data_IF_125160485982
#
_entry.id   IF_125160485982
#
_cell.length_a   1.000
_cell.length_b   1.000
_cell.length_c   1.000
_cell.angle_alpha   90.00
_cell.angle_beta   90.00
_cell.angle_gamma   90.00
#
_symmetry.space_group_name_H-M   'P 1'
#
loop_
_entity.id
_entity.type
_entity.pdbx_description
1 polymer ?
#
# COMPACT_ATOMS: atom_id res chain seq x y z
N UNK A 1 -35.70 -18.02 1.47
CA UNK A 1 -36.54 -17.35 2.22
C UNK A 1 -35.28 -15.96 2.45
N UNK A 2 -36.13 -15.29 1.66
CA UNK A 2 -35.26 -13.45 2.33
C UNK A 2 -35.68 -13.40 3.96
N UNK A 3 -34.44 -12.74 4.36
CA UNK A 3 -34.15 -12.44 5.52
C UNK A 3 -34.79 -10.69 5.22
N UNK A 4 -35.99 -10.17 5.97
CA UNK A 4 -36.32 -9.23 6.02
C UNK A 4 -35.29 -8.35 7.00
N UNK A 5 -34.06 -8.06 6.20
CA UNK A 5 -33.12 -7.12 6.46
C UNK A 5 -33.84 -5.58 6.82
N UNK A 6 -33.70 -5.19 8.31
CA UNK A 6 -33.98 -3.72 8.59
C UNK A 6 -33.28 -3.09 7.03
N UNK A 7 -34.42 -1.38 7.48
CA UNK A 7 -33.71 -0.53 6.47
C UNK A 7 -32.68 -0.02 6.45
N UNK A 8 -32.06 -0.33 7.31
CA UNK A 8 -30.14 -0.28 7.26
C UNK A 8 -29.22 -1.00 6.42
N UNK A 9 -29.99 -1.90 6.02
CA UNK A 9 -28.93 -3.11 5.19
C UNK A 9 -29.25 -3.01 3.74
N UNK A 10 -28.47 -2.96 3.06
CA UNK A 10 -28.27 -2.77 1.60
C UNK A 10 -27.06 -3.97 0.90
N UNK A 11 -28.45 -4.45 0.02
CA UNK A 11 -27.49 -5.80 -0.68
C UNK A 11 -27.53 -5.02 -1.86
N UNK A 12 -26.41 -5.07 -2.99
CA UNK A 12 -25.82 -5.33 -4.21
C UNK A 12 -25.32 -6.40 -4.69
N UNK A 13 -25.87 -6.60 -5.78
CA UNK A 13 -24.88 -7.99 -6.32
C UNK A 13 -24.18 -6.79 -7.79
N UNK A 14 -23.22 -7.83 -7.64
CA UNK A 14 -21.92 -7.71 -8.70
C UNK A 14 -20.37 -8.31 -8.25
N UNK A 15 -19.29 -7.74 -8.69
CA UNK A 15 -18.43 -8.34 -8.68
C UNK A 15 -17.27 -7.40 -7.83
N UNK A 16 -16.53 -7.71 -6.41
CA UNK A 16 -15.36 -6.81 -6.33
C UNK A 16 -14.80 -6.29 -7.41
N UNK A 17 -14.53 -6.88 -8.19
CA UNK A 17 -12.82 -6.04 -8.89
C UNK A 17 -13.67 -5.13 -10.03
N UNK A 18 -15.15 -5.74 -10.59
CA UNK A 18 -15.83 -4.48 -11.09
C UNK A 18 -15.89 -3.12 -10.97
N UNK A 19 -15.13 -1.74 -11.74
CA UNK A 19 -15.37 -0.90 -11.11
C UNK A 19 -16.47 -0.29 -11.21
N UNK A 20 -17.29 -0.61 -12.27
CA UNK A 20 -18.86 -0.24 -12.67
C UNK A 20 -19.76 -0.74 -11.60
N UNK A 21 -18.97 -2.20 -11.18
CA UNK A 21 -20.31 -2.59 -9.92
C UNK A 21 -20.10 -1.58 -8.54
N UNK A 22 -18.83 -1.46 -8.10
CA UNK A 22 -18.48 -0.75 -6.92
C UNK A 22 -18.88 0.71 -7.15
N UNK A 23 -18.76 1.14 -8.37
CA UNK A 23 -19.49 2.54 -8.67
C UNK A 23 -20.95 2.56 -8.52
N UNK A 24 -21.49 1.64 -8.44
CA UNK A 24 -23.07 1.75 -8.03
C UNK A 24 -23.07 2.34 -5.93
N UNK A 25 -22.69 1.77 -5.37
CA UNK A 25 -22.33 1.31 -4.15
C UNK A 25 -21.69 2.81 -3.78
N UNK A 26 -20.65 3.28 -4.27
CA UNK A 26 -20.43 4.32 -4.27
C UNK A 26 -21.20 5.51 -4.31
N UNK A 27 -21.98 5.84 -5.29
CA UNK A 27 -22.78 6.82 -5.97
C UNK A 27 -24.01 6.98 -4.70
N UNK A 28 -23.75 5.84 -4.14
CA UNK A 28 -25.21 5.88 -2.93
C UNK A 28 -24.72 6.23 -1.85
N UNK A 29 -23.67 5.93 -1.15
CA UNK A 29 -22.95 6.00 0.43
C UNK A 29 -21.64 7.09 0.32
N UNK A 30 -21.29 7.26 -0.85
CA UNK A 30 -19.82 8.12 -1.28
C UNK A 30 -18.92 8.28 -0.04
N UNK A 31 -18.91 8.29 1.51
CA UNK A 31 -18.02 7.42 2.16
C UNK A 31 -18.47 6.77 3.45
N UNK A 32 -17.59 5.86 3.57
CA UNK A 32 -17.11 4.94 4.66
C UNK A 32 -16.20 4.87 5.67
N UNK A 33 -17.19 4.78 7.08
CA UNK A 33 -16.24 4.46 8.69
C UNK A 33 -15.00 3.54 8.34
N UNK A 34 -15.68 2.08 7.70
CA UNK A 34 -15.07 0.77 7.73
C UNK A 34 -15.47 0.06 6.19
N UNK A 35 -14.30 -0.20 6.28
CA UNK A 35 -14.94 -1.37 4.70
C UNK A 35 -13.88 -2.57 5.20
N UNK A 36 -14.98 -3.88 5.33
CA UNK A 36 -14.51 -4.83 4.79
C UNK A 36 -14.34 -5.99 3.85
N UNK A 37 -13.09 -5.92 3.57
CA UNK A 37 -12.96 -7.32 2.23
C UNK A 37 -12.68 -8.79 2.34
N UNK A 38 -13.91 -9.33 2.58
CA UNK A 38 -14.47 -10.52 2.87
C UNK A 38 -14.89 -11.11 1.39
N UNK A 39 -14.29 -11.11 0.63
CA UNK A 39 -14.88 -11.39 -1.09
C UNK A 39 -14.59 -12.66 -1.48
N UNK A 40 -13.85 -12.77 -2.79
CA UNK A 40 -13.17 -13.86 -3.09
C UNK A 40 -12.08 -14.30 -2.86
N UNK A 41 -11.17 -13.75 -2.37
CA UNK A 41 -9.59 -13.49 -1.68
C UNK A 41 -8.75 -14.08 -3.12
N UNK A 42 -9.35 -13.68 -4.30
CA UNK A 42 -8.41 -13.98 -4.97
C UNK A 42 -7.57 -12.47 -5.23
N UNK A 43 -5.90 -12.96 -4.98
CA UNK A 43 -4.92 -11.65 -5.11
C UNK A 43 -4.99 -10.45 -5.75
N UNK A 44 -5.11 -10.91 -6.71
CA UNK A 44 -5.82 -9.80 -7.55
C UNK A 44 -7.08 -8.88 -7.65
N UNK A 45 -8.07 -9.76 -7.25
CA UNK A 45 -9.84 -8.77 -7.06
C UNK A 45 -9.05 -7.95 -5.27
N UNK A 46 -8.06 -8.31 -4.11
CA UNK A 46 -8.27 -8.08 -2.89
C UNK A 46 -7.46 -6.36 -3.61
N UNK A 47 -6.50 -6.68 -4.39
CA UNK A 47 -5.93 -5.32 -4.60
C UNK A 47 -6.15 -4.29 -5.12
N UNK A 48 -7.24 -4.78 -6.74
CA UNK A 48 -7.97 -4.13 -7.33
C UNK A 48 -9.41 -3.41 -6.13
N UNK A 49 -10.16 -4.05 -5.36
CA UNK A 49 -10.79 -3.77 -4.33
C UNK A 49 -10.21 -2.72 -3.77
N UNK A 50 -9.34 -3.01 -2.98
CA UNK A 50 -8.49 -1.79 -2.12
C UNK A 50 -8.36 -0.98 -2.86
N UNK A 51 -7.61 -0.85 -3.99
CA UNK A 51 -7.24 0.86 -5.07
C UNK A 51 -8.59 1.29 -5.43
N UNK A 52 -9.91 0.84 -5.53
CA UNK A 52 -10.68 1.47 -6.20
C UNK A 52 -11.83 1.56 -4.64
N UNK A 53 -11.90 1.28 -3.52
CA UNK A 53 -12.54 1.59 -2.20
C UNK A 53 -12.16 2.62 -1.21
N UNK A 54 -10.57 2.27 -1.58
CA UNK A 54 -9.90 3.17 0.26
C UNK A 54 -10.20 4.18 -0.26
N UNK A 55 -9.77 5.31 -1.54
CA UNK A 55 -10.13 6.76 -1.56
C UNK A 55 -11.86 6.91 -0.80
N UNK A 56 -12.70 6.26 -1.00
CA UNK A 56 -13.96 6.50 0.03
C UNK A 56 -14.20 6.32 1.41
N UNK A 57 -13.30 5.64 2.32
CA UNK A 57 -12.76 6.20 3.17
C UNK A 57 -12.88 7.44 4.05
N UNK A 58 -13.84 7.53 4.88
CA UNK A 58 -13.42 9.21 5.78
C UNK A 58 -12.06 8.64 6.21
N UNK A 59 -11.18 10.55 6.64
CA UNK A 59 -10.32 10.45 7.34
C UNK A 59 -10.44 9.82 8.41
N UNK A 60 -9.60 8.71 9.62
CA UNK A 60 -10.04 8.07 10.36
C UNK A 60 -10.41 6.27 10.35
N UNK A 61 -11.05 6.61 9.14
CA UNK A 61 -11.48 5.15 8.48
C UNK A 61 -10.79 3.87 8.26
N UNK A 62 -11.25 2.82 8.55
CA UNK A 62 -10.32 1.60 8.51
C UNK A 62 -10.48 0.66 7.40
N UNK A 63 -9.92 0.01 6.55
CA UNK A 63 -10.09 -0.62 5.64
C UNK A 63 -9.40 -2.53 6.38
N UNK A 64 -10.28 -3.32 6.06
CA UNK A 64 -9.72 -4.73 6.64
C UNK A 64 -9.51 -5.51 5.30
N UNK A 65 -8.75 -6.25 5.07
CA UNK A 65 -8.49 -7.13 4.32
C UNK A 65 -8.25 -9.05 5.12
N UNK A 66 -9.49 -9.41 4.82
CA UNK A 66 -9.50 -10.69 5.15
C UNK A 66 -8.64 -11.95 4.58
N UNK A 67 -8.82 -13.42 5.23
CA UNK A 67 -8.08 -14.47 4.04
C UNK A 67 -6.88 -14.21 3.32
N UNK A 68 -5.81 -13.29 4.27
CA UNK A 68 -4.67 -12.93 3.38
C UNK A 68 -3.77 -14.47 3.01
N UNK A 69 -3.92 -15.68 3.85
CA UNK A 69 -3.41 -16.05 3.72
C UNK A 69 -3.45 -17.06 2.17
N UNK A 70 -4.39 -16.46 1.29
CA UNK A 70 -4.84 -17.10 -0.14
C UNK A 70 -3.85 -16.01 -0.70
N UNK A 71 -2.94 -15.40 -0.20
CA UNK A 71 -1.36 -15.06 -1.01
C UNK A 71 -0.29 -16.32 -1.50
N UNK A 72 -0.80 -17.02 -0.60
CA UNK A 72 0.34 -18.47 -0.60
C UNK A 72 -0.14 -19.31 -1.19
N UNK A 73 -1.49 -19.56 -2.02
CA UNK A 73 -1.94 -20.37 -2.24
C UNK A 73 -2.61 -20.56 -4.36
N UNK A 74 -2.01 -20.78 -5.14
CA UNK A 74 -1.68 -20.80 -6.42
C UNK A 74 -3.08 -21.14 -6.77
N UNK A 75 -4.20 -21.75 -6.10
CA UNK A 75 -5.49 -21.58 -6.89
C UNK A 75 -6.50 -20.00 -6.95
N UNK A 76 -5.33 -19.35 -5.80
CA UNK A 76 -5.83 -17.70 -5.69
C UNK A 76 -5.32 -16.93 -6.03
N UNK A 77 -3.97 -17.10 -7.52
CA UNK A 77 -3.33 -16.43 -7.80
C UNK A 77 -2.42 -15.64 -6.56
N UNK A 78 -1.74 -16.97 -5.83
CA UNK A 78 -0.89 -16.62 -4.75
C UNK A 78 0.30 -17.05 -5.01
N UNK A 79 1.23 -17.35 -4.35
CA UNK A 79 2.56 -17.86 -4.50
C UNK A 79 3.31 -18.44 -3.10
N UNK A 80 3.70 -19.28 -2.72
CA UNK A 80 3.75 -19.82 -1.58
C UNK A 80 5.32 -20.78 -1.61
N UNK A 81 5.54 -20.32 -3.00
CA UNK A 81 7.23 -20.60 -3.19
C UNK A 81 8.18 -19.79 -3.16
N UNK A 82 7.47 -18.54 -4.26
CA UNK A 82 8.25 -17.25 -4.06
C UNK A 82 7.56 -16.04 -3.34
N UNK A 83 8.28 -16.22 -1.90
CA UNK A 83 7.62 -15.39 -1.08
C UNK A 83 7.74 -13.65 -1.34
N UNK A 84 8.43 -13.60 -2.47
CA UNK A 84 8.93 -11.83 -2.45
C UNK A 84 7.90 -11.57 -3.74
N UNK A 85 7.11 -12.41 -4.16
CA UNK A 85 6.27 -12.48 -5.44
C UNK A 85 5.01 -11.25 -5.37
N UNK A 86 5.40 -9.49 -5.99
CA UNK A 86 5.08 -8.71 -5.87
C UNK A 86 3.48 -8.47 -6.62
N UNK A 87 3.10 -9.59 -6.79
CA UNK A 87 1.70 -10.00 -7.87
C UNK A 87 0.62 -10.24 -7.05
N UNK A 88 1.44 -11.44 -5.30
CA UNK A 88 0.55 -11.57 -4.24
C UNK A 88 -0.15 -10.32 -3.73
N UNK A 89 -1.29 -10.51 -3.20
CA UNK A 89 -2.08 -9.14 -2.01
C UNK A 89 -0.90 -8.98 -1.02
N UNK A 90 -0.58 -9.98 -0.65
CA UNK A 90 0.48 -10.04 1.09
C UNK A 90 1.55 -8.87 0.29
N UNK A 91 2.15 -9.24 -0.61
CA UNK A 91 3.19 -8.57 -1.18
C UNK A 91 3.43 -7.25 -1.80
N UNK A 92 1.71 -7.05 -2.05
CA UNK A 92 1.60 -5.49 -2.59
C UNK A 92 1.23 -4.73 -0.99
N UNK A 93 0.15 -5.28 -0.27
CA UNK A 93 0.30 -4.90 1.35
C UNK A 93 1.43 -3.88 2.11
N UNK A 94 2.53 -5.18 1.75
CA UNK A 94 3.74 -5.00 2.43
C UNK A 94 4.04 -3.67 1.65
N UNK A 95 4.48 -3.74 0.67
CA UNK A 95 4.83 -2.74 -0.32
C UNK A 95 4.28 -1.21 0.17
N UNK A 96 3.21 -1.04 0.88
CA UNK A 96 2.58 0.26 1.45
C UNK A 96 3.29 0.87 2.63
N UNK A 97 4.05 0.15 3.26
CA UNK A 97 4.82 0.42 4.50
C UNK A 97 5.72 1.72 3.50
N UNK A 98 6.27 1.35 2.80
CA UNK A 98 6.84 2.45 2.14
C UNK A 98 5.91 4.06 1.77
N UNK A 99 5.30 3.53 1.66
CA UNK A 99 4.01 5.01 1.60
C UNK A 99 3.92 5.22 2.78
N UNK A 100 3.93 4.82 3.94
CA UNK A 100 4.13 5.60 5.28
C UNK A 100 5.35 7.04 5.23
N UNK A 101 6.12 6.01 4.94
CA UNK A 101 7.60 5.96 5.13
C UNK A 101 8.22 7.00 4.37
N UNK A 102 6.97 7.83 3.37
CA UNK A 102 7.80 8.38 1.52
C UNK A 102 8.47 8.82 2.19
N UNK A 103 8.61 10.35 3.14
CA UNK A 103 9.20 11.36 3.26
C UNK A 103 10.82 10.87 3.47
N UNK A 104 11.01 9.62 3.83
CA UNK A 104 12.64 9.24 4.08
C UNK A 104 13.11 8.76 2.70
N UNK A 105 12.62 8.32 1.74
CA UNK A 105 12.50 7.61 0.55
C UNK A 105 13.80 8.62 0.22
N UNK A 106 15.29 8.19 -0.16
CA UNK A 106 16.25 8.89 -1.14
C UNK A 106 15.87 9.08 -2.34
N UNK A 107 15.25 8.00 -3.02
CA UNK A 107 15.40 7.74 -4.38
C UNK A 107 14.46 9.12 -4.95
N UNK A 108 15.03 9.79 -5.79
CA UNK A 108 14.45 11.29 -6.77
C UNK A 108 13.48 10.59 -7.47
N UNK A 109 13.33 9.91 -7.81
CA UNK A 109 12.07 9.19 -9.00
C UNK A 109 11.05 8.81 -8.29
N UNK A 110 10.93 8.20 -7.50
CA UNK A 110 9.73 8.06 -6.50
C UNK A 110 8.95 9.12 -5.95
N UNK A 111 7.88 9.47 -6.61
CA UNK A 111 7.11 10.66 -6.61
C UNK A 111 5.94 10.20 -5.38
N UNK A 112 5.22 11.37 -4.29
CA UNK A 112 4.07 10.98 -3.58
C UNK A 112 3.18 10.78 -4.17
N UNK A 113 2.10 10.04 -3.96
CA UNK A 113 0.78 9.74 -4.32
C UNK A 113 -0.08 10.07 -3.39
N UNK A 114 -1.55 9.45 -3.73
CA UNK A 114 -2.68 9.46 -2.87
C UNK A 114 -2.40 8.40 -2.01
N UNK A 115 -2.04 7.28 -1.70
CA UNK A 115 -1.73 6.31 -0.81
C UNK A 115 -0.50 7.07 0.26
N UNK A 116 0.38 7.28 -0.32
CA UNK A 116 1.86 7.69 0.71
C UNK A 116 0.93 9.35 1.62
N UNK A 117 -0.27 9.80 0.62
CA UNK A 117 -0.84 11.06 1.57
C UNK A 117 -1.69 10.62 2.55
N UNK A 118 -2.05 9.20 2.25
CA UNK A 118 -3.57 8.73 2.80
C UNK A 118 -3.64 7.91 3.50
N UNK A 119 -2.12 7.10 3.86
CA UNK A 119 -2.48 6.21 4.41
C UNK A 119 -1.48 6.34 6.38
N UNK A 120 -1.96 6.26 7.25
CA UNK A 120 -0.91 6.43 8.74
C UNK A 120 -0.76 4.87 9.14
N UNK A 121 -1.67 4.01 9.16
CA UNK A 121 -1.04 2.65 10.07
C UNK A 121 -1.03 1.46 9.08
N UNK A 122 -0.91 0.07 9.15
CA UNK A 122 -0.99 -0.68 8.78
C UNK A 122 -0.45 -1.47 9.75
N UNK A 123 -1.43 -2.65 9.40
CA UNK A 123 -1.12 -3.54 10.97
C UNK A 123 -1.17 -5.31 10.17
N UNK A 124 -0.63 -6.10 10.39
CA UNK A 124 -0.86 -7.20 9.78
C UNK A 124 -0.74 -8.28 10.74
N UNK A 125 -2.16 -9.35 10.84
CA UNK A 125 -2.44 -10.20 11.81
C UNK A 125 -2.22 -11.71 10.90
N UNK A 126 -2.11 -12.25 11.85
CA UNK A 126 -2.14 -13.61 11.27
C UNK A 126 -4.01 -13.88 10.66
N UNK A 127 -3.77 -13.64 9.36
CA UNK A 127 -4.74 -13.91 7.91
C UNK A 127 -5.60 -12.32 8.28
N UNK A 128 -5.17 -11.78 8.54
CA UNK A 128 -6.03 -10.14 8.40
C UNK A 128 -4.76 -9.35 8.26
N UNK A 129 -5.13 -8.18 7.05
CA UNK A 129 -4.68 -6.93 7.21
C UNK A 129 -5.39 -5.67 7.72
N UNK A 130 -5.02 -4.88 8.25
CA UNK A 130 -5.58 -3.85 8.60
C UNK A 130 -5.14 -2.49 8.54
N UNK A 131 -5.52 -1.30 7.65
CA UNK A 131 -5.16 -0.63 7.01
C UNK A 131 -6.16 0.98 7.22
N UNK A 132 -4.93 1.85 7.81
CA UNK A 132 -6.01 3.24 8.60
C UNK A 132 -5.68 4.00 7.51
N UNK A 133 -6.64 4.62 7.29
CA UNK A 133 -6.87 6.17 6.21
C UNK A 133 -6.76 7.16 7.34
N UNK A 134 -6.30 8.16 6.92
CA UNK A 134 -5.68 9.51 7.61
C UNK A 134 -4.69 10.11 7.02
N UNK A 135 -4.99 11.29 7.26
CA UNK A 135 -3.96 12.63 6.99
C UNK A 135 -2.78 12.07 7.30
N UNK A 136 -1.26 11.70 6.32
CA UNK A 136 -0.27 11.33 6.25
C UNK A 136 0.46 12.47 6.02
N UNK A 137 0.67 13.50 7.00
CA UNK A 137 1.46 14.98 7.28
C UNK A 137 2.86 14.87 7.85
N UNK A 138 3.21 13.75 8.45
CA UNK A 138 4.45 13.59 9.52
C UNK A 138 5.28 14.07 8.00
N UNK A 139 6.25 14.75 8.42
CA UNK A 139 7.92 15.21 8.33
C UNK A 139 9.04 14.32 8.48
N UNK A 140 10.20 14.17 7.87
CA UNK A 140 11.41 13.62 8.15
C UNK A 140 11.28 14.04 9.08
N UNK A 141 11.82 13.12 9.91
CA UNK A 141 12.61 13.65 11.92
C UNK A 141 14.06 13.57 11.69
N UNK A 142 14.57 12.64 10.47
CA UNK A 142 16.26 12.30 10.48
C UNK A 142 16.72 13.75 11.14
N UNK A 143 17.41 13.40 11.93
CA UNK A 143 18.62 14.50 12.40
C UNK A 143 19.86 13.92 12.03
N UNK A 144 20.72 15.07 12.00
CA UNK A 144 21.89 14.80 12.14
C UNK A 144 22.59 15.67 12.94
N UNK A 145 23.89 14.68 13.61
CA UNK A 145 24.79 15.25 14.17
C UNK A 145 23.79 16.30 15.53
N UNK A 146 22.55 15.67 15.92
CA UNK A 146 21.66 16.37 16.79
C UNK A 146 20.87 17.76 16.05
N UNK A 147 21.11 17.85 14.91
CA UNK A 147 20.80 19.22 14.30
C UNK A 147 19.80 18.95 13.00
N UNK A 148 19.10 19.86 13.02
CA UNK A 148 18.13 19.66 11.61
C UNK A 148 19.20 20.71 10.71
N UNK A 149 18.52 20.06 9.46
CA UNK A 149 19.04 20.22 8.33
C UNK A 149 18.89 21.71 7.92
N UNK A 150 20.05 22.83 8.02
CA UNK A 150 19.80 23.63 7.89
C UNK A 150 18.54 24.47 6.41
N UNK A 151 17.86 24.94 6.34
CA UNK A 151 16.64 25.77 5.73
C UNK A 151 17.25 26.71 4.74
N UNK A 152 17.84 26.11 3.59
CA UNK A 152 18.38 26.86 2.54
C UNK A 152 18.08 26.46 0.77
N UNK A 153 17.50 27.22 0.24
CA UNK A 153 16.89 27.03 -1.07
C UNK A 153 18.22 26.30 -2.00
N UNK A 154 19.41 27.14 -2.09
CA UNK A 154 20.75 26.37 -3.14
C UNK A 154 20.53 24.82 -2.18
N UNK A 155 20.47 24.93 -1.21
CA UNK A 155 21.02 23.39 -0.36
C UNK A 155 19.97 22.41 -1.15
N UNK A 156 18.95 22.77 -1.13
CA UNK A 156 17.84 21.64 -2.21
C UNK A 156 18.25 20.81 -3.46
N UNK A 157 18.69 21.89 -4.12
CA UNK A 157 19.38 21.51 -5.41
C UNK A 157 20.42 20.39 -5.38
N UNK A 158 21.68 20.57 -4.77
CA UNK A 158 22.53 20.27 -4.20
C UNK A 158 22.18 18.96 -3.70
N UNK A 159 21.24 18.91 -2.24
CA UNK A 159 20.60 17.89 -2.10
C UNK A 159 20.31 17.27 -2.81
N UNK A 160 19.66 17.31 -3.94
CA UNK A 160 18.85 16.13 -4.78
C UNK A 160 19.99 15.37 -5.59
N UNK A 161 20.95 16.48 -6.36
CA UNK A 161 22.40 15.91 -6.85
C UNK A 161 22.74 14.73 -5.96
N UNK A 162 22.99 15.03 -5.08
CA UNK A 162 23.63 14.11 -4.08
C UNK A 162 23.08 12.96 -3.51
N UNK A 163 21.59 12.99 -3.13
CA UNK A 163 20.90 11.93 -3.22
C UNK A 163 20.60 10.79 -4.47
N UNK A 164 20.53 11.50 -5.93
CA UNK A 164 20.43 10.97 -7.22
C UNK A 164 21.99 10.27 -7.41
N UNK A 165 22.99 11.14 -6.46
CA UNK A 165 24.59 9.84 -6.70
C UNK A 165 24.65 8.69 -5.92
N UNK A 166 23.94 9.19 -4.85
CA UNK A 166 23.89 8.26 -3.49
C UNK A 166 23.08 6.77 -4.19
N UNK A 167 22.12 7.11 -4.57
CA UNK A 167 21.29 6.34 -5.33
C UNK A 167 21.90 5.54 -6.41
N UNK A 168 22.31 6.52 -7.69
CA UNK A 168 23.49 5.51 -8.45
C UNK A 168 24.68 4.57 -7.75
N UNK A 169 25.07 5.24 -6.87
CA UNK A 169 26.22 4.11 -6.38
C UNK A 169 25.56 2.93 -5.49
N UNK A 170 24.03 3.12 -4.98
CA UNK A 170 23.79 2.36 -4.48
C UNK A 170 22.64 1.25 -5.34
N UNK A 171 22.45 1.48 -6.49
CA UNK A 171 21.96 1.13 -6.96
C UNK A 171 23.67 -0.40 -8.32
N UNK A 172 24.64 0.52 -8.15
CA UNK A 172 25.89 -0.05 -8.74
C UNK A 172 26.38 -0.94 -7.74
N UNK A 173 26.06 -1.23 -6.62
CA UNK A 173 26.57 -2.03 -5.56
C UNK A 173 26.09 -2.78 -5.76
N UNK A 174 24.43 -2.91 -5.29
CA UNK A 174 23.55 -4.05 -5.55
C UNK A 174 23.80 -4.69 -6.87
N UNK A 175 24.11 -4.53 -8.28
CA UNK A 175 24.61 -4.65 -9.12
C UNK A 175 25.42 -5.80 -8.82
N UNK A 176 26.83 -5.49 -8.75
CA UNK A 176 28.24 -5.95 -8.27
C UNK A 176 27.90 -7.02 -7.31
N UNK A 177 26.86 -7.12 -6.38
CA UNK A 177 26.51 -8.17 -5.10
C UNK A 177 25.93 -9.16 -6.02
N UNK A 178 24.68 -8.59 -6.92
CA UNK A 178 23.95 -10.07 -7.58
C UNK A 178 24.77 -10.63 -8.81
N UNK A 179 25.85 -10.00 -9.30
CA UNK A 179 26.92 -10.87 -10.26
C UNK A 179 27.67 -11.45 -9.62
N UNK A 180 28.32 -11.33 -8.16
CA UNK A 180 29.23 -11.90 -7.40
C UNK A 180 28.68 -13.03 -6.62
N UNK A 181 27.63 -12.78 -6.64
CA UNK A 181 26.44 -14.00 -6.29
C UNK A 181 26.50 -15.17 -7.51
N UNK A 182 26.16 -14.72 -8.18
CA UNK A 182 25.96 -15.61 -9.73
C UNK A 182 27.37 -16.81 -10.00
N UNK A 183 28.55 -16.20 -9.32
CA UNK A 183 30.14 -16.62 -9.58
C UNK A 183 30.02 -17.64 -8.54
N UNK A 184 29.58 -17.75 -7.51
CA UNK A 184 29.40 -18.61 -6.47
C UNK A 184 28.81 -19.66 -6.45
N UNK A 185 29.56 -20.56 -7.34
CA UNK A 185 29.12 -21.91 -7.18
C UNK A 185 29.83 -23.00 -6.42
#
# INVERSE_FOLDING_TARGET
>A
KFLKLGKRVHIFKGSQENPKDLSKIIKIFKNFDFIIDDGSHLNNHQIKTFKLLFPYLKDGGYYFIEDIQTSYMLKYGGDGFYLNNQKTAVNYFKSLIDKINYQEIENPFIKEDYFSKNITEIHFYHNLIVIKKDKNVEKSNVLVNNTKYPKGKNLLFLRKKIKLIKYLFHQIRALIYKLLDQFKV
#
